data_IF_827548139381
#
_entry.id   IF_827548139381
#
_cell.length_a   1.000
_cell.length_b   1.000
_cell.length_c   1.000
_cell.angle_alpha   90.00
_cell.angle_beta   90.00
_cell.angle_gamma   90.00
#
_symmetry.space_group_name_H-M   'P 1'
#
loop_
_entity.id
_entity.type
_entity.pdbx_description
1 polymer ?
#
# COMPACT_ATOMS: atom_id res chain seq x y z
N UNK A 1 9.75 9.11 22.37
CA UNK A 1 9.62 7.73 22.37
C UNK A 1 8.34 7.76 22.91
N UNK A 2 7.15 6.71 22.86
CA UNK A 2 6.20 6.77 23.17
C UNK A 2 5.98 5.51 24.39
N UNK A 3 5.91 5.85 25.49
CA UNK A 3 5.57 4.61 26.62
C UNK A 3 4.14 4.41 26.68
N UNK A 4 3.65 3.40 26.66
CA UNK A 4 2.03 2.45 27.11
C UNK A 4 2.72 2.33 28.50
N UNK A 5 1.10 3.46 29.03
CA UNK A 5 1.32 3.06 30.53
C UNK A 5 0.07 2.19 31.11
N UNK A 6 -0.65 1.91 30.04
CA UNK A 6 -2.40 1.60 30.88
C UNK A 6 -2.89 0.71 29.35
N UNK A 7 -3.08 -1.04 29.95
CA UNK A 7 -3.68 -1.45 28.84
C UNK A 7 -5.10 -1.55 28.60
N UNK A 8 -5.86 -1.63 29.28
CA UNK A 8 -7.38 -1.85 29.54
C UNK A 8 -8.09 -0.40 30.00
N UNK A 9 -8.12 0.62 29.31
CA UNK A 9 -9.09 1.77 30.18
C UNK A 9 -10.32 1.85 29.06
N UNK A 10 -11.28 2.13 29.41
CA UNK A 10 -12.37 2.39 29.16
C UNK A 10 -12.96 3.71 28.12
N UNK A 11 -12.77 3.95 27.21
CA UNK A 11 -13.00 4.91 26.43
C UNK A 11 -14.70 5.59 26.40
N UNK A 12 -14.66 7.00 26.23
CA UNK A 12 -15.79 7.47 25.82
C UNK A 12 -16.80 6.81 25.20
N UNK A 13 -16.47 6.47 24.38
CA UNK A 13 -17.47 5.86 23.32
C UNK A 13 -17.81 3.49 23.76
N UNK A 14 -17.12 3.77 25.19
CA UNK A 14 -16.90 2.67 25.90
C UNK A 14 -16.08 1.40 25.03
N UNK A 15 -15.20 1.47 24.03
CA UNK A 15 -14.44 0.79 23.36
C UNK A 15 -13.22 1.03 24.38
N UNK A 16 -12.48 -0.17 24.04
CA UNK A 16 -10.91 -0.34 24.68
C UNK A 16 -10.16 0.59 24.27
N UNK A 17 -9.58 1.49 25.75
CA UNK A 17 -8.36 2.26 24.74
C UNK A 17 -6.83 1.77 25.92
N UNK A 18 -6.04 2.54 25.20
CA UNK A 18 -4.93 2.42 25.37
C UNK A 18 -4.67 4.16 25.82
N UNK A 19 -3.48 4.70 27.49
CA UNK A 19 -2.87 5.48 27.31
C UNK A 19 -1.66 5.47 27.17
N UNK A 20 -1.19 6.12 25.73
CA UNK A 20 0.07 6.96 25.64
C UNK A 20 0.74 8.18 26.09
N UNK A 21 1.88 7.96 26.43
CA UNK A 21 2.92 9.20 27.16
C UNK A 21 3.94 8.96 26.18
N UNK A 22 3.98 10.84 25.50
CA UNK A 22 4.67 11.15 24.49
C UNK A 22 5.41 11.99 25.27
N UNK A 23 7.06 11.68 25.01
CA UNK A 23 7.91 12.76 25.94
C UNK A 23 7.71 14.29 24.27
N UNK A 24 7.52 15.26 24.13
CA UNK A 24 7.83 16.33 23.35
C UNK A 24 8.67 17.42 23.79
N UNK A 25 10.28 17.22 23.79
CA UNK A 25 10.83 18.31 24.34
C UNK A 25 10.53 18.89 25.96
N UNK A 26 10.08 19.10 26.01
CA UNK A 26 9.73 20.15 27.32
C UNK A 26 8.48 19.69 28.27
N UNK A 27 8.13 18.65 27.91
CA UNK A 27 6.75 18.10 28.70
C UNK A 27 6.24 16.43 28.25
N UNK A 28 5.64 15.95 29.20
CA UNK A 28 5.05 14.94 28.87
C UNK A 28 3.84 15.07 28.52
N UNK A 29 2.95 14.29 27.19
CA UNK A 29 1.22 14.60 26.80
C UNK A 29 0.96 13.25 27.10
N UNK A 30 -0.05 13.23 27.24
CA UNK A 30 -0.77 11.75 27.65
C UNK A 30 -1.92 11.81 27.05
N UNK A 31 -2.34 10.58 25.63
CA UNK A 31 -3.33 10.69 24.77
C UNK A 31 -3.88 9.40 25.03
N UNK A 32 -4.98 9.47 25.00
CA UNK A 32 -6.04 7.84 25.00
C UNK A 32 -6.50 8.10 23.89
N UNK A 33 -5.93 6.88 23.45
CA UNK A 33 -6.14 5.98 21.62
C UNK A 33 -7.07 5.05 21.90
N UNK A 34 -7.69 4.68 20.51
CA UNK A 34 -8.25 3.61 20.34
C UNK A 34 -7.10 1.95 20.25
N UNK A 35 -7.67 0.72 20.98
CA UNK A 35 -6.44 0.18 21.13
C UNK A 35 -6.00 -0.40 20.17
N UNK A 36 -6.94 -0.52 18.83
CA UNK A 36 -6.56 -0.66 17.44
C UNK A 36 -5.67 0.21 16.51
N UNK A 37 -5.49 1.37 17.23
CA UNK A 37 -4.10 2.18 16.76
C UNK A 37 -3.26 2.06 16.78
N UNK A 38 -3.07 1.03 18.15
CA UNK A 38 -1.51 0.55 18.77
C UNK A 38 -1.41 -1.32 18.52
N UNK A 39 -2.16 -1.65 18.12
CA UNK A 39 -2.04 -3.18 18.13
C UNK A 39 -1.98 -3.27 17.09
N UNK A 40 -0.80 -3.70 16.48
CA UNK A 40 0.24 -4.21 14.94
C UNK A 40 -1.00 -5.74 14.77
N UNK A 41 -1.80 -5.30 13.41
CA UNK A 41 -2.35 -6.81 13.24
C UNK A 41 -1.19 -7.32 12.68
N UNK A 42 -1.02 -8.57 13.37
CA UNK A 42 0.39 -9.11 12.86
C UNK A 42 -0.19 -10.35 11.64
N UNK A 43 -1.23 -10.97 11.89
CA UNK A 43 -2.05 -11.89 10.84
C UNK A 43 -2.22 -11.19 9.60
N UNK A 44 -2.62 -9.77 9.27
CA UNK A 44 -3.01 -8.82 7.99
C UNK A 44 -1.19 -9.10 8.08
N UNK A 45 -0.24 -8.16 8.52
CA UNK A 45 0.86 -8.64 8.43
C UNK A 45 1.35 -9.88 7.70
N UNK A 46 1.08 -10.75 8.00
CA UNK A 46 1.97 -12.14 7.45
C UNK A 46 0.93 -12.62 6.19
N UNK A 47 -0.18 -11.78 5.99
CA UNK A 47 -1.19 -11.79 4.92
C UNK A 47 -0.87 -11.31 3.87
N UNK A 48 -0.26 -9.89 3.66
CA UNK A 48 0.65 -9.29 2.93
C UNK A 48 1.54 -9.20 2.22
N UNK A 49 2.28 -10.14 3.29
CA UNK A 49 3.68 -10.56 3.12
C UNK A 49 3.61 -11.54 2.27
N UNK A 50 2.55 -12.64 2.26
CA UNK A 50 2.18 -14.01 1.29
C UNK A 50 2.09 -13.18 -0.19
N UNK A 51 1.64 -12.34 -0.08
CA UNK A 51 1.03 -11.68 -1.34
C UNK A 51 2.08 -10.71 -2.36
N UNK A 52 3.39 -10.60 -1.51
CA UNK A 52 4.66 -9.68 -1.81
C UNK A 52 4.99 -8.27 -1.77
N UNK A 53 3.71 -8.09 -0.74
CA UNK A 53 3.84 -6.71 0.24
C UNK A 53 4.76 -7.21 1.28
N UNK A 54 6.15 -6.35 1.21
CA UNK A 54 7.01 -6.58 2.18
C UNK A 54 7.39 -5.33 2.99
N UNK A 55 7.86 -5.41 4.65
CA UNK A 55 8.31 -4.13 5.47
C UNK A 55 8.24 -2.97 4.82
N UNK A 56 9.36 -2.79 4.35
CA UNK A 56 9.53 -1.32 3.57
C UNK A 56 8.33 -1.12 2.96
N UNK A 57 7.80 -1.14 2.24
CA UNK A 57 6.34 -0.99 1.99
C UNK A 57 5.13 -1.32 2.96
N UNK A 58 5.35 -1.77 4.02
CA UNK A 58 3.92 -1.74 4.32
C UNK A 58 3.30 -0.56 5.72
N UNK A 59 3.99 0.20 5.93
CA UNK A 59 3.77 1.65 6.32
C UNK A 59 3.27 2.50 5.44
N UNK A 60 3.63 2.31 4.21
CA UNK A 60 2.58 3.13 3.06
C UNK A 60 1.69 2.05 2.45
N UNK A 61 1.93 0.93 2.57
CA UNK A 61 0.82 0.10 1.90
C UNK A 61 -0.69 -0.37 2.33
N UNK A 62 -0.40 0.18 3.77
CA UNK A 62 -1.23 0.31 5.21
C UNK A 62 -1.97 1.40 4.77
N UNK A 63 -1.22 2.40 4.53
CA UNK A 63 -2.28 3.44 4.05
C UNK A 63 -2.52 3.83 2.84
N UNK A 64 -2.09 3.15 1.66
CA UNK A 64 -2.85 3.12 0.26
C UNK A 64 -3.78 2.33 0.22
N UNK A 65 -3.83 0.62 0.80
CA UNK A 65 -4.56 -0.42 0.77
C UNK A 65 -5.98 -0.19 1.39
N UNK A 66 -7.14 -0.25 0.61
CA UNK A 66 -8.01 0.51 1.51
C UNK A 66 -8.41 -0.74 2.43
N UNK A 67 -9.46 -0.97 3.61
CA UNK A 67 -9.65 -2.00 4.41
C UNK A 67 -9.93 -2.94 3.74
N UNK A 68 -11.33 -2.96 3.02
CA UNK A 68 -11.77 -3.64 1.90
C UNK A 68 -10.77 -4.85 1.46
N UNK A 69 -10.02 -4.04 1.01
CA UNK A 69 -8.89 -5.09 0.20
C UNK A 69 -7.84 -5.82 1.48
N UNK A 70 -7.88 -5.29 2.65
CA UNK A 70 -7.04 -5.59 4.05
C UNK A 70 -7.49 -7.29 4.35
N UNK A 71 -9.03 -6.99 4.07
CA UNK A 71 -9.93 -8.06 4.85
C UNK A 71 -10.22 -8.72 3.49
N UNK A 72 -9.96 -8.37 2.57
CA UNK A 72 -9.91 -9.86 1.21
C UNK A 72 -8.49 -10.60 1.31
N UNK A 73 -7.75 -9.99 1.36
CA UNK A 73 -6.41 -11.17 1.63
C UNK A 73 -6.64 -12.04 3.02
N UNK A 74 -6.94 -11.60 3.91
CA UNK A 74 -6.76 -12.46 5.01
C UNK A 74 -6.92 -13.74 4.61
N UNK A 75 -8.99 -14.03 4.30
CA UNK A 75 -9.22 -15.27 3.88
C UNK A 75 -8.67 -15.96 2.52
N UNK A 76 -7.51 -16.20 2.20
CA UNK A 76 -6.72 -16.27 1.08
C UNK A 76 -6.16 -17.93 1.14
N UNK A 77 -6.39 -18.30 -0.12
CA UNK A 77 -5.50 -20.10 0.75
C UNK A 77 -3.95 -19.73 0.44
N UNK A 78 -3.13 -20.83 0.30
CA UNK A 78 -1.82 -20.51 -0.29
C UNK A 78 -1.42 -20.41 -1.78
N UNK A 79 -2.14 -21.46 -2.32
CA UNK A 79 -2.32 -21.18 -3.70
C UNK A 79 -2.54 -19.92 -4.28
N UNK A 80 -3.75 -19.14 -3.61
CA UNK A 80 -4.22 -17.40 -4.27
C UNK A 80 -3.05 -16.58 -3.95
N UNK A 81 -2.35 -16.86 -2.57
CA UNK A 81 -1.45 -15.81 -2.17
C UNK A 81 -0.18 -16.03 -2.96
N UNK A 82 0.06 -16.79 -3.24
CA UNK A 82 1.46 -17.45 -4.08
C UNK A 82 0.82 -16.70 -5.81
N UNK A 83 -0.15 -17.10 -6.07
CA UNK A 83 -0.26 -16.49 -7.29
C UNK A 83 -0.41 -15.20 -7.60
N UNK A 84 -0.98 -14.27 -6.64
CA UNK A 84 -0.82 -13.09 -6.45
C UNK A 84 0.68 -12.48 -6.33
N UNK A 85 1.14 -13.08 -5.05
CA UNK A 85 2.76 -12.53 -5.49
C UNK A 85 3.37 -12.91 -6.94
N UNK A 86 3.43 -13.92 -7.27
CA UNK A 86 4.31 -14.53 -8.71
C UNK A 86 3.46 -12.96 -9.65
N UNK A 87 2.21 -12.79 -9.66
CA UNK A 87 1.54 -12.00 -10.76
C UNK A 87 2.39 -10.32 -10.29
N UNK A 88 2.51 -10.41 -9.21
CA UNK A 88 2.85 -8.68 -8.55
C UNK A 88 4.61 -8.64 -8.97
N UNK A 89 5.11 -10.24 -8.71
CA UNK A 89 6.68 -10.30 -9.20
C UNK A 89 7.17 -9.35 -10.44
N UNK A 90 5.91 -10.16 -11.09
CA UNK A 90 6.09 -9.98 -12.86
C UNK A 90 6.16 -8.88 -13.31
N UNK A 91 4.95 -8.09 -12.40
CA UNK A 91 4.18 -6.64 -12.65
C UNK A 91 5.82 -5.96 -12.55
N UNK A 92 6.38 -5.94 -10.92
CA UNK A 92 7.78 -5.39 -10.65
C UNK A 92 8.48 -5.43 -11.86
N UNK A 93 9.11 -6.63 -12.43
CA UNK A 93 10.00 -6.67 -13.10
C UNK A 93 9.82 -6.41 -14.43
N UNK A 94 8.55 -6.52 -15.09
CA UNK A 94 8.01 -5.71 -16.41
C UNK A 94 8.14 -4.48 -16.41
N UNK A 95 7.63 -3.26 -15.00
CA UNK A 95 7.44 -2.58 -15.19
C UNK A 95 9.15 -1.66 -14.83
N UNK A 96 9.88 -2.29 -14.22
CA UNK A 96 11.76 -2.31 -14.12
C UNK A 96 12.27 -2.18 -15.31
N UNK A 97 12.17 -3.50 -16.54
CA UNK A 97 12.51 -3.38 -17.60
C UNK A 97 12.20 -2.24 -18.27
N UNK A 98 10.73 -1.67 -18.22
CA UNK A 98 10.29 -1.00 -19.51
C UNK A 98 10.24 0.53 -19.25
N UNK A 99 10.48 0.33 -17.99
CA UNK A 99 10.12 2.61 -17.81
C UNK A 99 10.92 2.98 -18.56
N UNK A 100 12.47 2.15 -18.13
CA UNK A 100 13.65 3.61 -18.91
C UNK A 100 13.18 3.53 -20.09
N UNK A 101 13.00 2.43 -20.99
CA UNK A 101 12.62 2.87 -22.00
C UNK A 101 11.15 3.74 -23.08
N UNK A 102 10.46 3.65 -21.89
CA UNK A 102 9.17 4.56 -21.80
C UNK A 102 9.82 6.07 -21.33
N UNK A 103 10.38 6.02 -20.85
CA UNK A 103 10.81 7.37 -20.52
C UNK A 103 11.99 8.00 -21.42
N UNK A 104 13.14 7.33 -22.22
CA UNK A 104 13.32 7.68 -23.51
C UNK A 104 13.03 7.88 -24.10
N UNK A 105 11.26 6.64 -24.63
CA UNK A 105 10.38 7.08 -25.79
C UNK A 105 9.82 8.65 -25.70
N UNK A 106 9.20 9.00 -24.50
CA UNK A 106 8.34 10.06 -23.99
C UNK A 106 9.42 11.42 -23.89
N UNK A 107 10.43 11.11 -23.92
CA UNK A 107 11.59 12.50 -24.64
C UNK A 107 11.53 12.82 -26.03
N UNK A 108 11.44 11.61 -26.82
CA UNK A 108 11.69 11.45 -28.36
C UNK A 108 10.33 12.33 -28.72
N UNK A 109 9.04 12.27 -27.73
CA UNK A 109 7.75 12.40 -28.40
C UNK A 109 7.98 14.12 -28.86
N UNK A 110 7.04 14.73 -29.78
CA UNK A 110 6.84 16.01 -30.29
C UNK A 110 5.40 16.71 -29.63
N UNK A 111 4.89 17.13 -28.66
CA UNK A 111 6.02 17.73 -27.58
C UNK A 111 6.33 16.87 -26.66
N UNK A 112 7.82 16.90 -26.47
CA UNK A 112 8.24 16.32 -25.40
C UNK A 112 7.48 16.20 -23.89
N UNK A 113 7.48 14.99 -23.38
CA UNK A 113 6.83 14.66 -21.85
C UNK A 113 8.15 14.55 -21.06
N UNK A 114 8.56 15.52 -19.74
CA UNK A 114 9.44 15.27 -18.91
C UNK A 114 9.46 13.96 -18.38
N UNK A 115 10.03 13.50 -17.52
CA UNK A 115 9.93 12.63 -16.86
C UNK A 115 9.30 12.90 -15.67
N UNK A 116 9.28 14.29 -15.12
CA UNK A 116 8.44 14.53 -13.85
C UNK A 116 6.63 14.18 -14.07
N UNK A 117 6.47 14.83 -15.75
CA UNK A 117 4.98 14.52 -15.96
C UNK A 117 4.94 13.10 -15.86
N UNK A 118 5.78 12.16 -16.48
CA UNK A 118 5.32 10.92 -17.10
C UNK A 118 5.27 10.67 -15.56
N UNK A 119 6.02 10.77 -14.64
CA UNK A 119 5.91 9.81 -13.35
C UNK A 119 4.52 10.70 -12.43
N UNK A 120 3.72 11.94 -12.36
CA UNK A 120 2.99 12.66 -12.39
C UNK A 120 1.74 11.76 -12.65
N UNK A 121 2.12 11.78 -14.49
CA UNK A 121 0.71 11.10 -14.83
C UNK A 121 0.68 9.34 -14.23
N UNK A 122 1.52 8.99 -13.92
CA UNK A 122 1.63 7.39 -13.36
C UNK A 122 1.04 7.79 -12.11
N UNK A 123 1.37 7.99 -11.10
CA UNK A 123 0.90 8.46 -10.10
C UNK A 123 -0.88 8.97 -9.77
N UNK A 124 -1.04 10.04 -11.01
CA UNK A 124 -2.44 10.13 -11.05
C UNK A 124 -2.90 8.93 -11.25
N UNK A 125 -2.78 8.37 -12.12
CA UNK A 125 -3.43 6.74 -12.54
C UNK A 125 -3.45 6.33 -11.80
N UNK A 126 -2.50 5.35 -10.67
CA UNK A 126 -2.35 4.89 -9.10
C UNK A 126 -3.54 5.05 -8.73
N UNK A 127 -3.23 6.66 -8.43
CA UNK A 127 -4.57 7.21 -7.20
C UNK A 127 -6.17 7.69 -7.97
N UNK A 128 -6.01 7.58 -9.18
CA UNK A 128 -7.95 7.84 -9.44
C UNK A 128 -8.07 6.92 -10.40
N UNK A 129 -7.65 5.66 -10.64
CA UNK A 129 -7.80 4.27 -11.40
C UNK A 129 -8.33 3.42 -10.24
N UNK A 130 -9.71 3.44 -9.96
CA UNK A 130 -10.24 2.21 -9.20
C UNK A 130 -10.05 0.70 -9.61
N UNK A 131 -9.78 0.70 -10.76
CA UNK A 131 -9.13 -0.52 -11.76
C UNK A 131 -8.30 -0.55 -12.62
N UNK A 132 -7.06 -1.26 -12.54
CA UNK A 132 -6.01 -1.07 -13.95
C UNK A 132 -6.21 -2.41 -14.54
N UNK A 133 -7.02 -1.97 -16.03
CA UNK A 133 -6.80 -3.41 -16.89
C UNK A 133 -5.65 -3.31 -17.95
N UNK A 134 -4.31 -3.91 -17.93
CA UNK A 134 -3.82 -3.95 -19.08
C UNK A 134 -4.43 -5.12 -20.00
N UNK A 135 -4.52 -4.62 -21.04
CA UNK A 135 -4.94 -4.92 -22.25
C UNK A 135 -3.90 -4.86 -23.40
N UNK A 136 -3.20 -6.33 -23.69
CA UNK A 136 -2.19 -6.17 -25.02
C UNK A 136 -2.87 -5.83 -26.33
N UNK A 137 -3.66 -4.51 -26.88
CA UNK A 137 -3.87 -4.01 -27.52
C UNK A 137 -3.23 -4.92 -29.21
N UNK A 138 -1.79 -5.20 -29.55
CA UNK A 138 -1.05 -5.89 -30.13
C UNK A 138 -2.07 -7.37 -30.75
N UNK A 139 -2.46 -7.89 -29.57
CA UNK A 139 -3.19 -9.86 -29.19
C UNK A 139 -4.78 -9.05 -29.42
N UNK A 140 -5.33 -8.14 -28.82
CA UNK A 140 -6.86 -7.99 -28.56
C UNK A 140 -7.14 -6.69 -29.94
N UNK A 141 -6.75 -6.13 -30.28
CA UNK A 141 -7.07 -5.28 -31.23
C UNK A 141 -7.81 -5.53 -32.97
N UNK A 142 -6.94 -7.04 -33.14
CA UNK A 142 -7.94 -7.72 -34.80
C UNK A 142 -9.31 -8.17 -33.97
N UNK A 143 -9.57 -8.34 -32.99
CA UNK A 143 -11.03 -8.63 -32.55
C UNK A 143 -11.94 -7.83 -32.18
N UNK A 144 -11.48 -6.53 -31.89
CA UNK A 144 -12.23 -5.27 -31.69
C UNK A 144 -12.59 -4.42 -33.03
#
# INVERSE_FOLDING_TARGET
>A
AARVLDLDKKLQDGSKGLSLEFGLGAGTFQQDVPRAYVEEDTALIESLNSIGIIEDAQHYWTIVLPPSEQNAVKPLVECQSKAIYEVRQQATSNHDEVIGSLMERCEEMEPPISSGELLSMLTWVRDMAPILVHVDLDTVGPFL
#
